data_IF_877775698583
#
_entry.id   IF_877775698583
#
_cell.length_a   1.000
_cell.length_b   1.000
_cell.length_c   1.000
_cell.angle_alpha   90.00
_cell.angle_beta   90.00
_cell.angle_gamma   90.00
#
_symmetry.space_group_name_H-M   'P 1'
#
loop_
_entity.id
_entity.type
_entity.pdbx_description
1 polymer ?
#
# COMPACT_ATOMS: atom_id res chain seq x y z
N UNK A 1 -19.33 0.91 5.10
CA UNK A 1 -17.79 1.86 4.64
C UNK A 1 -18.48 2.59 3.78
N UNK A 2 -18.81 2.22 2.37
CA UNK A 2 -18.92 2.27 0.59
C UNK A 2 -20.13 3.28 0.67
N UNK A 3 -21.03 2.82 1.42
CA UNK A 3 -21.96 3.65 1.13
C UNK A 3 -22.43 5.32 1.87
N UNK A 4 -21.33 5.36 2.78
CA UNK A 4 -21.11 6.28 3.66
C UNK A 4 -20.16 7.35 2.79
N UNK A 5 -19.52 6.85 1.94
CA UNK A 5 -18.54 7.85 1.27
C UNK A 5 -19.12 7.68 -0.17
N UNK A 6 -20.37 7.60 -0.81
CA UNK A 6 -20.84 7.46 -2.02
C UNK A 6 -19.87 6.31 -2.90
N UNK A 7 -19.32 5.61 -2.55
CA UNK A 7 -18.37 4.70 -3.28
C UNK A 7 -19.00 3.06 -3.53
N UNK A 8 -18.69 2.99 -4.64
CA UNK A 8 -19.07 1.28 -5.36
C UNK A 8 -17.62 1.04 -5.10
N UNK A 9 -17.51 -0.62 -4.10
CA UNK A 9 -16.14 -1.08 -4.25
C UNK A 9 -16.16 -2.16 -5.10
N UNK A 10 -15.59 -3.10 -6.10
CA UNK A 10 -15.07 -3.80 -6.81
C UNK A 10 -13.84 -4.65 -6.34
N UNK A 11 -13.75 -5.74 -6.12
CA UNK A 11 -12.86 -6.33 -5.84
C UNK A 11 -12.35 -7.46 -6.84
N UNK A 12 -11.06 -7.71 -7.38
CA UNK A 12 -10.53 -8.47 -8.46
C UNK A 12 -9.17 -9.44 -7.57
N UNK A 13 -9.11 -10.54 -8.18
CA UNK A 13 -7.67 -10.84 -7.88
C UNK A 13 -6.90 -11.70 -8.89
N UNK A 14 -6.14 -11.66 -8.67
CA UNK A 14 -4.93 -12.10 -9.69
C UNK A 14 -4.38 -13.11 -8.99
N UNK A 15 -4.07 -14.62 -9.48
CA UNK A 15 -3.61 -15.95 -8.87
C UNK A 15 -1.74 -15.56 -8.81
N UNK A 16 -1.30 -15.08 -9.57
CA UNK A 16 -0.03 -14.84 -10.06
C UNK A 16 0.40 -13.56 -10.96
N UNK A 17 1.86 -13.38 -11.31
CA UNK A 17 2.33 -12.13 -11.95
C UNK A 17 1.74 -12.30 -13.19
N UNK A 18 1.55 -12.93 -13.92
CA UNK A 18 1.11 -13.29 -15.52
C UNK A 18 -0.73 -12.69 -15.53
N UNK A 19 -1.12 -13.17 -14.57
CA UNK A 19 -2.43 -12.20 -14.33
C UNK A 19 -2.97 -10.91 -14.55
N UNK A 20 -1.79 -9.99 -13.62
CA UNK A 20 -1.95 -9.05 -13.37
C UNK A 20 -1.80 -8.12 -14.27
N UNK A 21 -1.34 -8.15 -15.57
CA UNK A 21 -1.65 -6.92 -16.87
C UNK A 21 -3.35 -7.48 -16.78
N UNK A 22 -3.99 -8.72 -16.94
CA UNK A 22 -5.05 -8.87 -17.89
C UNK A 22 -6.29 -8.28 -16.56
N UNK A 23 -6.02 -8.55 -15.16
CA UNK A 23 -6.74 -7.87 -13.97
C UNK A 23 -6.92 -6.35 -14.10
N UNK A 24 -5.34 -6.16 -14.40
CA UNK A 24 -5.39 -4.54 -14.09
C UNK A 24 -6.18 -3.76 -15.46
N UNK A 25 -5.97 -4.17 -16.46
CA UNK A 25 -6.69 -3.67 -17.33
C UNK A 25 -8.02 -4.10 -17.41
N UNK A 26 -8.67 -4.83 -17.29
CA UNK A 26 -9.92 -4.60 -16.64
C UNK A 26 -10.49 -3.41 -15.45
N UNK A 27 -9.59 -4.02 -14.68
CA UNK A 27 -10.17 -3.25 -13.66
C UNK A 27 -10.38 -1.49 -13.89
N UNK A 28 -9.07 -0.97 -14.85
CA UNK A 28 -9.05 0.21 -15.36
C UNK A 28 -10.15 0.65 -15.98
N UNK A 29 -10.93 0.01 -16.67
CA UNK A 29 -11.75 0.12 -17.67
C UNK A 29 -13.14 0.10 -16.57
N UNK A 30 -13.54 0.01 -15.44
CA UNK A 30 -14.60 -0.16 -14.61
C UNK A 30 -14.18 0.77 -13.19
N UNK A 31 -12.82 1.51 -13.33
CA UNK A 31 -13.04 1.69 -11.72
C UNK A 31 -12.30 3.21 -11.85
N UNK A 32 -12.92 4.29 -11.16
CA UNK A 32 -12.13 5.70 -11.28
C UNK A 32 -10.76 5.59 -10.08
N UNK A 33 -10.24 4.88 -9.33
CA UNK A 33 -9.65 4.90 -8.60
C UNK A 33 -9.01 3.25 -8.21
N UNK A 34 -7.98 2.63 -8.32
CA UNK A 34 -7.39 1.49 -7.99
C UNK A 34 -6.88 1.35 -6.21
N UNK A 35 -7.00 0.48 -5.33
CA UNK A 35 -6.38 0.03 -3.82
C UNK A 35 -5.42 -1.09 -4.22
N UNK A 36 -4.35 -1.03 -4.25
CA UNK A 36 -3.32 -1.96 -4.12
C UNK A 36 -2.92 -2.36 -2.65
N UNK A 37 -3.58 -3.53 -1.74
CA UNK A 37 -3.12 -3.98 -0.53
C UNK A 37 -1.27 -4.24 -0.68
N UNK A 38 -1.12 -4.52 0.45
CA UNK A 38 0.58 -5.09 1.31
C UNK A 38 0.38 -6.35 0.33
N UNK A 39 1.07 -6.40 -0.83
CA UNK A 39 1.33 -7.96 -1.53
C UNK A 39 2.31 -8.22 -1.85
N UNK A 40 3.47 -9.29 -2.05
CA UNK A 40 4.31 -9.71 -2.53
C UNK A 40 4.63 -9.74 -3.79
N UNK A 41 3.30 -10.35 -4.78
CA UNK A 41 2.96 -10.30 -6.06
C UNK A 41 2.72 -8.95 -6.48
N UNK A 42 1.67 -7.93 -5.99
CA UNK A 42 1.53 -6.64 -6.29
C UNK A 42 3.04 -6.09 -6.68
N UNK A 43 3.78 -5.96 -5.13
CA UNK A 43 5.02 -5.29 -4.99
C UNK A 43 6.13 -5.64 -6.15
N UNK A 44 6.37 -7.04 -6.74
CA UNK A 44 6.93 -7.33 -7.59
C UNK A 44 6.99 -6.81 -8.91
N UNK A 45 5.11 -6.44 -9.46
CA UNK A 45 4.23 -6.13 -10.46
C UNK A 45 4.88 -4.85 -10.35
N UNK A 46 5.06 -3.72 -10.11
CA UNK A 46 4.78 -2.33 -9.76
C UNK A 46 4.68 -1.60 -11.08
N UNK A 47 5.99 -2.03 -12.17
CA UNK A 47 6.21 -1.47 -13.23
C UNK A 47 5.31 -1.94 -14.14
N UNK A 48 4.82 -3.08 -14.31
CA UNK A 48 3.87 -3.79 -15.34
C UNK A 48 2.44 -2.85 -15.04
N UNK A 49 2.20 -2.53 -13.34
CA UNK A 49 1.03 -1.99 -13.28
C UNK A 49 1.38 -0.31 -13.27
N UNK A 50 2.02 0.07 -13.03
CA UNK A 50 2.38 1.73 -13.93
C UNK A 50 1.82 1.93 -15.18
N UNK A 51 2.84 0.96 -15.88
CA UNK A 51 2.41 1.07 -17.35
C UNK A 51 1.20 0.94 -17.82
N UNK A 52 -0.45 0.04 -17.61
CA UNK A 52 -1.30 0.16 -17.51
C UNK A 52 -1.68 1.48 -16.79
N UNK A 53 -2.00 1.93 -15.33
CA UNK A 53 -2.55 2.71 -14.93
C UNK A 53 -2.53 4.09 -14.95
N UNK A 54 -1.06 4.12 -15.19
CA UNK A 54 -0.88 5.85 -15.79
C UNK A 54 -1.29 6.59 -17.04
N UNK A 55 -1.32 6.21 -17.98
CA UNK A 55 -1.42 6.01 -19.08
C UNK A 55 -3.15 6.13 -19.32
N UNK A 56 -3.71 5.32 -18.38
CA UNK A 56 -4.95 5.14 -18.44
C UNK A 56 -5.59 6.43 -17.76
N UNK A 57 -4.78 7.40 -16.61
CA UNK A 57 -5.57 7.90 -15.72
C UNK A 57 -5.49 7.82 -14.76
N UNK A 58 -5.75 6.60 -14.43
CA UNK A 58 -5.94 6.05 -13.20
C UNK A 58 -5.11 6.17 -11.63
N UNK A 59 -5.54 6.88 -10.96
CA UNK A 59 -4.85 6.91 -9.42
C UNK A 59 -4.69 5.37 -9.42
N UNK A 60 -3.48 4.63 -8.11
CA UNK A 60 -3.15 3.77 -7.52
C UNK A 60 -2.67 4.55 -5.98
N UNK A 61 -3.98 4.05 -4.93
CA UNK A 61 -3.34 4.14 -3.76
C UNK A 61 -2.88 3.03 -3.37
N UNK A 62 -1.95 2.71 -2.69
CA UNK A 62 -1.07 1.91 -1.95
C UNK A 62 -0.95 1.41 -0.42
N UNK A 63 -1.06 -0.09 -0.33
CA UNK A 63 -0.70 -0.17 0.94
C UNK A 63 0.18 0.00 1.65
N UNK A 64 1.24 0.16 0.78
CA UNK A 64 2.66 0.42 1.42
C UNK A 64 3.71 1.57 0.39
N UNK A 65 5.05 1.58 1.30
CA UNK A 65 5.57 2.62 0.29
C UNK A 65 6.46 2.41 -0.88
N UNK A 66 6.51 0.73 -1.17
CA UNK A 66 7.47 -0.03 -2.12
C UNK A 66 6.59 0.23 -3.29
N UNK A 67 5.33 -0.38 -3.12
CA UNK A 67 4.20 -0.15 -4.29
C UNK A 67 4.07 1.30 -4.68
N UNK A 68 3.49 2.13 -3.17
CA UNK A 68 3.82 3.43 -3.94
C UNK A 68 4.72 4.29 -4.66
N UNK A 69 5.90 4.08 -4.16
CA UNK A 69 7.08 4.52 -5.18
C UNK A 69 7.16 3.95 -6.06
N UNK A 70 6.72 2.53 -7.20
CA UNK A 70 6.82 1.81 -7.99
C UNK A 70 5.12 2.17 -9.07
N UNK A 71 3.92 2.79 -8.11
CA UNK A 71 3.01 2.67 -9.30
C UNK A 71 1.94 3.66 -8.53
N UNK A 72 2.04 3.44 -7.52
CA UNK A 72 1.20 4.41 -6.44
C UNK A 72 0.82 6.16 -6.55
N UNK A 73 -0.14 6.88 -6.25
CA UNK A 73 0.48 7.96 -5.94
C UNK A 73 0.10 8.50 -4.23
N UNK A 74 -0.16 7.98 -3.61
CA UNK A 74 -0.06 8.08 -2.17
C UNK A 74 -0.26 6.72 -1.29
N UNK A 75 -0.02 6.71 -0.08
CA UNK A 75 0.48 5.38 1.01
C UNK A 75 -0.01 6.02 2.06
N UNK A 76 -0.86 4.95 2.98
CA UNK A 76 -0.65 5.12 4.67
C UNK A 76 -0.05 4.36 4.76
N UNK A 77 1.71 4.30 4.89
CA UNK A 77 2.77 3.30 5.35
C UNK A 77 3.02 3.20 6.61
N UNK A 78 3.50 1.92 7.05
CA UNK A 78 4.25 1.53 8.27
C UNK A 78 5.79 1.85 8.06
N UNK A 79 6.32 2.22 9.60
CA UNK A 79 7.27 1.66 9.35
C UNK A 79 8.09 0.32 9.68
N UNK A 80 8.96 -0.57 8.89
CA UNK A 80 9.18 -1.79 9.00
C UNK A 80 10.26 -1.64 10.31
N UNK A 81 11.22 -0.86 10.37
CA UNK A 81 11.93 -0.25 11.36
C UNK A 81 11.55 -0.42 12.91
N UNK A 82 10.42 0.31 12.83
CA UNK A 82 9.55 0.55 14.02
C UNK A 82 8.60 -1.44 14.13
N UNK A 83 8.44 -1.93 12.95
CA UNK A 83 7.80 -3.02 13.12
C UNK A 83 8.32 -4.20 14.15
N UNK A 84 9.66 -4.35 13.42
CA UNK A 84 11.54 -4.57 13.79
C UNK A 84 11.51 -4.48 15.39
N UNK A 85 11.76 -3.44 15.38
CA UNK A 85 11.79 -2.52 17.01
C UNK A 85 10.69 -2.86 18.12
N UNK A 86 9.48 -3.14 17.69
CA UNK A 86 8.03 -3.71 18.50
C UNK A 86 8.08 -5.24 18.32
N UNK A 87 8.85 -5.99 17.60
CA UNK A 87 8.70 -7.44 17.37
C UNK A 87 9.87 -7.80 18.20
N UNK A 88 11.02 -6.86 18.49
CA UNK A 88 12.18 -7.30 19.29
C UNK A 88 11.44 -7.17 20.47
N UNK A 89 11.34 -6.16 20.73
CA UNK A 89 10.11 -5.84 22.33
C UNK A 89 10.07 -6.85 23.00
N UNK A 90 8.90 -7.38 22.55
CA UNK A 90 8.10 -8.53 22.71
C UNK A 90 8.69 -9.72 22.58
N UNK A 91 9.83 -9.79 21.95
CA UNK A 91 10.54 -11.13 22.01
C UNK A 91 11.84 -11.04 23.69
N UNK A 92 12.31 -9.35 23.78
CA UNK A 92 12.66 -9.49 25.19
C UNK A 92 11.59 -9.92 26.10
N UNK A 93 10.57 -9.22 26.49
CA UNK A 93 9.44 -9.55 26.95
C UNK A 93 9.09 -11.46 27.29
N UNK A 94 9.45 -11.99 26.33
CA UNK A 94 9.07 -13.46 26.54
C UNK A 94 10.16 -14.00 27.01
N UNK A 95 11.48 -13.73 26.63
CA UNK A 95 13.27 -14.50 26.78
C UNK A 95 13.24 -14.31 28.10
N UNK A 96 13.62 -12.62 28.16
CA UNK A 96 13.90 -12.17 29.27
C UNK A 96 13.31 -12.16 30.70
N UNK A 97 12.01 -12.02 30.53
CA UNK A 97 11.21 -10.92 31.29
C UNK A 97 10.42 -12.14 31.71
N UNK A 98 10.19 -12.94 31.32
CA UNK A 98 9.29 -14.33 31.09
C UNK A 98 7.85 -14.01 30.48
N UNK A 99 7.24 -13.31 30.03
CA UNK A 99 6.00 -12.67 29.86
C UNK A 99 5.53 -14.64 29.27
N UNK A 100 4.02 -14.09 29.65
CA UNK A 100 3.42 -15.73 28.90
C UNK A 100 2.62 -15.00 27.64
N UNK A 101 3.23 -15.98 26.73
CA UNK A 101 3.00 -15.59 24.86
C UNK A 101 1.37 -15.39 25.09
N UNK A 102 0.61 -16.64 25.75
CA UNK A 102 -0.65 -16.99 25.45
C UNK A 102 -1.63 -15.64 26.23
N UNK A 103 -1.04 -14.64 26.49
CA UNK A 103 -1.82 -13.65 27.12
C UNK A 103 -1.38 -12.59 26.48
N UNK A 104 -0.25 -12.00 26.03
CA UNK A 104 -0.12 -11.16 24.77
C UNK A 104 -0.78 -10.88 23.48
N UNK A 105 -1.46 -9.38 23.85
CA UNK A 105 -1.82 -8.73 22.82
C UNK A 105 -0.77 -8.84 22.14
N UNK A 106 -1.84 -8.67 20.62
CA UNK A 106 -0.89 -8.45 19.09
C UNK A 106 -0.57 -6.86 19.16
N UNK A 107 0.85 -6.31 19.04
CA UNK A 107 1.28 -5.01 19.00
C UNK A 107 0.84 -4.81 17.05
N UNK A 108 0.38 -3.63 16.68
CA UNK A 108 0.32 -2.87 15.57
C UNK A 108 2.00 -1.94 15.71
N UNK A 109 2.38 -1.44 14.59
CA UNK A 109 2.93 -0.44 14.10
C UNK A 109 2.62 0.72 14.80
N UNK A 110 3.84 1.20 15.84
CA UNK A 110 2.88 2.36 16.13
C UNK A 110 2.97 3.93 15.41
N UNK A 111 3.35 3.48 14.44
CA UNK A 111 3.48 4.86 13.71
C UNK A 111 2.84 5.14 12.02
N UNK A 112 2.43 5.50 11.84
CA UNK A 112 2.19 5.44 10.03
C UNK A 112 2.43 6.66 9.59
N UNK A 113 3.30 6.32 8.73
CA UNK A 113 3.84 7.57 7.34
C UNK A 113 2.57 7.87 6.22
N UNK A 114 2.76 8.89 6.23
CA UNK A 114 1.82 9.43 4.91
C UNK A 114 2.45 10.12 4.05
N UNK A 115 2.93 9.27 2.64
CA UNK A 115 3.79 9.31 2.01
C UNK A 115 3.16 9.19 0.20
N UNK A 116 3.50 10.79 -0.51
CA UNK A 116 3.23 9.87 -2.05
C UNK A 116 4.35 10.03 -2.89
N UNK A 117 4.01 9.86 -4.29
CA UNK A 117 5.02 9.26 -4.92
C UNK A 117 4.65 10.99 -6.13
N UNK A 118 6.03 11.49 -5.97
CA UNK A 118 5.75 13.39 -6.44
C UNK A 118 5.65 13.49 -8.19
N UNK A 119 6.17 11.94 -8.98
CA UNK A 119 6.61 11.94 -10.01
C UNK A 119 5.41 11.55 -10.96
N UNK A 120 4.69 10.43 -10.44
CA UNK A 120 3.43 10.09 -10.49
C UNK A 120 2.14 10.86 -10.67
N UNK A 121 2.19 11.75 -9.28
CA UNK A 121 1.19 12.34 -8.83
C UNK A 121 1.06 13.57 -10.62
N UNK A 122 2.82 14.24 -10.88
CA UNK A 122 2.80 15.33 -11.70
C UNK A 122 2.41 14.41 -12.88
N UNK A 123 2.45 13.30 -12.72
CA UNK A 123 2.17 12.89 -14.51
C UNK A 123 0.89 12.55 -14.56
N UNK A 124 -0.07 12.20 -13.80
CA UNK A 124 -1.59 12.08 -13.60
C UNK A 124 -2.39 13.90 -13.05
N UNK A 125 -1.17 15.20 -12.96
CA UNK A 125 -2.06 16.08 -12.83
C UNK A 125 -2.76 15.72 -11.52
N UNK A 126 -2.07 15.25 -10.39
CA UNK A 126 -2.75 15.29 -9.36
C UNK A 126 -2.18 16.44 -7.88
N UNK A 127 -2.50 16.97 -7.03
CA UNK A 127 -1.91 17.84 -5.89
C UNK A 127 -1.32 16.70 -4.89
N UNK A 128 -0.43 16.94 -4.30
CA UNK A 128 -0.21 16.29 -2.79
C UNK A 128 -0.79 16.14 -1.96
N UNK A 129 -1.67 15.73 -1.54
CA UNK A 129 -2.43 15.28 -0.10
C UNK A 129 -1.99 16.50 0.47
N UNK A 130 -2.59 17.16 1.67
CA UNK A 130 -2.22 18.35 2.87
C UNK A 130 -1.29 16.82 3.90
N UNK A 131 -0.38 16.88 4.52
CA UNK A 131 0.51 16.51 5.76
C UNK A 131 1.00 15.43 4.99
N UNK A 132 1.63 15.32 3.71
CA UNK A 132 2.26 13.87 2.74
C UNK A 132 3.55 14.61 2.61
N UNK A 133 4.14 13.40 2.80
CA UNK A 133 5.73 13.70 2.20
C UNK A 133 6.55 12.97 1.08
N UNK A 134 6.95 13.68 0.26
CA UNK A 134 7.21 13.08 -0.89
C UNK A 134 8.40 11.62 -0.88
N UNK A 135 8.32 10.61 -1.69
CA UNK A 135 8.93 9.61 -1.19
C UNK A 135 10.60 9.67 -1.79
N UNK A 136 11.44 9.57 -1.20
CA UNK A 136 12.53 9.77 -1.73
C UNK A 136 12.86 8.85 -3.29
N UNK A 137 13.72 9.31 -4.18
CA UNK A 137 14.18 8.84 -5.16
C UNK A 137 15.00 7.97 -4.44
#
# INVERSE_FOLDING_TARGET
SDVYKRQACKEYSAADTNEISTVCTTAIGECDVLYLPTDNTMASSTETIKNIVVPAGIPVIAGEEGICRGCGVATLSISYEDLGRATGEMAYEILVEGADISTMDVRFAPNVTKKYNASICAELGITAPEGYEAIAE
#
